data_IF_246837333295
#
_entry.id   IF_246837333295
#
_cell.length_a   1.000
_cell.length_b   1.000
_cell.length_c   1.000
_cell.angle_alpha   90.00
_cell.angle_beta   90.00
_cell.angle_gamma   90.00
#
_symmetry.space_group_name_H-M   'P 1'
#
loop_
_entity.id
_entity.type
_entity.pdbx_description
1 polymer ?
#
# COMPACT_ATOMS: atom_id res chain seq x y z
N UNK A 1 16.56 -6.64 2.03
CA UNK A 1 16.69 -5.80 1.22
C UNK A 1 15.50 -6.63 -0.20
N UNK A 2 14.58 -6.20 0.06
CA UNK A 2 13.40 -6.70 -1.05
C UNK A 2 12.44 -6.02 -1.25
N UNK A 3 12.40 -4.64 -0.97
CA UNK A 3 11.99 -2.81 -0.97
C UNK A 3 12.33 -2.77 -2.12
N UNK A 4 13.79 -2.25 -2.38
CA UNK A 4 14.12 -1.65 -3.43
C UNK A 4 13.73 -2.15 -4.87
N UNK A 5 13.53 -3.84 -4.89
CA UNK A 5 13.22 -4.38 -6.48
C UNK A 5 12.05 -3.91 -6.98
N UNK A 6 11.20 -4.14 -6.03
CA UNK A 6 9.82 -3.55 -6.33
C UNK A 6 9.49 -2.14 -6.86
N UNK A 7 10.15 -1.38 -6.20
CA UNK A 7 9.34 0.22 -6.66
C UNK A 7 10.32 0.37 -7.97
N UNK A 8 11.35 -0.40 -8.19
CA UNK A 8 11.88 -0.16 -9.79
C UNK A 8 11.35 -0.43 -10.81
N UNK A 9 10.56 -1.53 -10.45
CA UNK A 9 9.28 -1.73 -11.81
C UNK A 9 8.81 -0.32 -12.08
N UNK A 10 7.71 0.38 -11.13
CA UNK A 10 7.18 1.19 -11.36
C UNK A 10 7.46 2.73 -12.05
N UNK A 11 8.86 2.66 -11.47
CA UNK A 11 10.04 3.38 -12.12
C UNK A 11 10.11 3.59 -13.75
N UNK A 12 10.13 2.67 -14.45
CA UNK A 12 10.13 2.53 -15.44
C UNK A 12 8.96 2.93 -16.76
N UNK A 13 7.76 2.57 -15.83
CA UNK A 13 6.22 3.23 -16.12
C UNK A 13 6.32 4.89 -16.32
N UNK A 14 6.68 5.48 -15.56
CA UNK A 14 6.19 6.88 -15.28
C UNK A 14 4.70 7.14 -14.37
N UNK A 15 4.63 6.08 -13.66
CA UNK A 15 3.17 5.84 -13.21
C UNK A 15 3.49 6.87 -11.51
N UNK A 16 2.74 8.03 -11.99
CA UNK A 16 2.59 9.02 -10.84
C UNK A 16 1.24 8.69 -10.00
N UNK A 17 1.51 7.89 -8.67
CA UNK A 17 0.30 7.66 -8.15
C UNK A 17 -0.09 8.47 -6.31
N UNK A 18 -1.02 8.91 -6.59
CA UNK A 18 -1.47 9.31 -5.32
C UNK A 18 -2.65 8.37 -4.11
N UNK A 19 -2.22 8.69 -2.63
CA UNK A 19 -2.80 8.41 -1.92
C UNK A 19 -3.87 9.10 -1.73
N UNK A 20 -5.28 8.66 -1.74
CA UNK A 20 -6.13 9.04 -1.57
C UNK A 20 -7.11 8.81 -0.59
N UNK A 21 -6.75 7.79 0.44
CA UNK A 21 -7.51 7.13 1.06
C UNK A 21 -6.51 6.72 2.30
N UNK A 22 -6.70 6.79 3.67
CA UNK A 22 -5.82 5.96 4.49
C UNK A 22 -6.35 5.82 5.90
N UNK A 23 -7.11 4.39 6.21
CA UNK A 23 -7.60 4.16 7.09
C UNK A 23 -7.32 2.79 8.02
N UNK A 24 -6.78 3.54 9.36
CA UNK A 24 -6.43 2.32 10.32
C UNK A 24 -7.47 2.03 11.50
N UNK A 25 -7.46 0.62 11.27
CA UNK A 25 -8.41 -0.12 12.52
C UNK A 25 -7.78 -0.56 13.30
N UNK A 26 -7.30 0.28 14.53
CA UNK A 26 -7.03 -0.81 15.70
C UNK A 26 -7.82 -2.21 16.64
N UNK A 27 -7.67 -3.52 16.04
CA UNK A 27 -8.07 -4.48 16.90
C UNK A 27 -7.04 -4.65 17.73
N UNK A 28 -7.97 -4.73 19.19
CA UNK A 28 -7.14 -5.44 20.29
C UNK A 28 -8.07 -6.17 20.77
N UNK A 29 -7.54 -7.92 21.14
CA UNK A 29 -7.89 -8.97 21.93
C UNK A 29 -6.77 -8.62 23.18
N UNK A 30 -7.06 -8.33 24.31
CA UNK A 30 -6.28 -8.21 24.93
C UNK A 30 -4.76 -7.57 24.77
N UNK A 31 -3.66 -8.17 25.26
CA UNK A 31 -2.07 -7.22 25.50
C UNK A 31 -1.63 -7.73 24.05
N UNK A 32 -2.55 -8.18 22.91
CA UNK A 32 -1.84 -8.70 21.29
C UNK A 32 -2.37 -7.51 21.07
N UNK A 33 -2.72 -6.13 20.36
CA UNK A 33 -2.75 -5.28 19.82
C UNK A 33 -2.50 -5.26 18.05
N UNK A 34 -3.36 -5.53 17.36
CA UNK A 34 -3.28 -5.90 16.01
C UNK A 34 -3.35 -4.32 15.28
N UNK A 35 -2.85 -3.66 14.49
CA UNK A 35 -3.00 -2.94 13.29
C UNK A 35 -3.91 -3.37 12.23
N UNK A 36 -4.64 -2.96 11.41
CA UNK A 36 -4.76 -2.96 10.42
C UNK A 36 -5.06 -1.95 10.02
N UNK A 37 -4.20 -2.13 8.34
CA UNK A 37 -4.22 -0.80 7.70
C UNK A 37 -5.09 -1.19 6.63
N UNK A 38 -6.09 0.00 5.98
CA UNK A 38 -6.45 -0.47 4.34
C UNK A 38 -6.15 1.29 3.69
N UNK A 39 -5.83 1.31 2.66
CA UNK A 39 -5.16 2.56 1.59
C UNK A 39 -5.93 2.51 0.57
N UNK A 40 -6.05 3.20 -0.17
CA UNK A 40 -6.44 3.47 -1.34
C UNK A 40 -5.40 4.31 -2.33
N UNK A 41 -4.57 3.46 -3.23
CA UNK A 41 -3.47 4.43 -4.08
C UNK A 41 -4.53 4.39 -5.69
N UNK A 42 -4.08 5.48 -6.25
CA UNK A 42 -4.52 5.88 -7.37
C UNK A 42 -3.69 6.10 -8.47
N UNK A 43 -3.70 5.78 -9.85
CA UNK A 43 -2.95 5.95 -10.43
C UNK A 43 -3.47 7.21 -11.46
N UNK A 44 -2.70 8.73 -11.16
CA UNK A 44 -3.72 10.20 -11.74
C UNK A 44 -3.41 9.90 -13.20
N UNK A 45 -2.74 9.35 -14.07
CA UNK A 45 -2.88 8.78 -15.41
C UNK A 45 -4.06 8.44 -15.62
N UNK A 46 -4.14 7.19 -15.28
CA UNK A 46 -5.26 5.94 -15.99
C UNK A 46 -6.30 6.11 -15.31
N UNK A 47 -6.87 7.29 -14.28
CA UNK A 47 -8.00 7.28 -12.61
C UNK A 47 -7.52 5.73 -12.01
N UNK A 48 -7.09 4.98 -12.80
CA UNK A 48 -7.13 2.90 -12.20
C UNK A 48 -6.95 3.59 -10.48
N UNK A 49 -7.34 2.64 -9.33
CA UNK A 49 -7.53 2.69 -7.85
C UNK A 49 -7.59 1.18 -7.71
N UNK A 50 -6.61 0.76 -6.25
CA UNK A 50 -6.60 -0.08 -6.25
C UNK A 50 -6.65 -0.27 -4.30
N UNK A 51 -7.20 -0.72 -3.88
CA UNK A 51 -7.14 -0.97 -2.28
C UNK A 51 -5.81 -1.88 -1.75
N UNK A 52 -5.24 -1.61 -1.13
CA UNK A 52 -4.15 -2.22 -0.53
C UNK A 52 -4.67 -2.49 1.10
N UNK A 53 -4.05 -3.63 1.65
CA UNK A 53 -4.39 -4.23 2.94
C UNK A 53 -3.27 -4.73 3.56
N UNK A 54 -2.68 -4.25 4.59
CA UNK A 54 -1.97 -4.68 5.65
C UNK A 54 -2.55 -5.12 7.03
N UNK A 55 -1.57 -5.53 7.99
CA UNK A 55 -1.79 -5.69 9.00
C UNK A 55 -0.58 -6.56 10.12
N UNK A 56 -0.10 -5.60 10.74
CA UNK A 56 0.88 -5.12 11.84
C UNK A 56 0.89 -4.94 13.31
N UNK A 57 1.68 -5.99 14.51
CA UNK A 57 1.65 -4.77 15.38
C UNK A 57 2.27 -3.67 15.49
N UNK A 58 2.97 -3.30 14.46
CA UNK A 58 3.66 -1.88 14.35
C UNK A 58 3.01 -1.29 13.26
N UNK A 59 1.84 -0.14 13.39
CA UNK A 59 1.68 1.08 12.27
C UNK A 59 2.22 1.25 11.18
N UNK A 60 3.77 1.44 11.59
CA UNK A 60 4.52 2.07 10.64
C UNK A 60 4.55 1.45 9.41
N UNK A 61 5.25 -0.52 10.17
CA UNK A 61 5.47 -1.35 9.46
C UNK A 61 4.47 -1.74 8.24
N UNK A 62 2.68 -1.88 9.26
CA UNK A 62 1.56 -2.03 8.21
C UNK A 62 1.57 -0.75 7.38
N UNK A 63 1.36 0.02 7.77
CA UNK A 63 1.56 1.77 6.47
C UNK A 63 2.55 1.37 5.61
N UNK A 64 4.22 0.92 5.95
CA UNK A 64 4.48 1.22 4.43
C UNK A 64 4.42 -0.24 3.61
N UNK A 65 4.09 -1.57 4.04
CA UNK A 65 3.94 -2.83 3.52
C UNK A 65 2.86 -2.54 2.86
N UNK A 66 1.54 -2.06 3.28
CA UNK A 66 0.56 -2.06 2.88
C UNK A 66 0.20 -0.73 1.06
N UNK A 67 1.41 0.33 1.40
CA UNK A 67 1.56 0.99 0.51
C UNK A 67 2.75 0.72 -1.12
N UNK A 68 3.53 -0.56 -0.16
CA UNK A 68 4.40 -0.88 -1.40
C UNK A 68 3.07 -2.67 -2.23
N UNK A 69 2.37 -2.72 -1.23
CA UNK A 69 1.25 -3.63 -2.21
C UNK A 69 0.42 -2.99 -3.25
N UNK A 70 0.27 -1.78 -2.43
CA UNK A 70 -0.60 -0.96 -3.48
C UNK A 70 -0.22 -0.27 -4.69
N UNK A 71 0.97 -0.10 -4.13
CA UNK A 71 1.82 0.59 -5.55
C UNK A 71 2.01 -0.49 -6.88
N UNK A 72 2.48 -1.72 -6.03
CA UNK A 72 2.87 -2.91 -7.09
C UNK A 72 1.54 -3.27 -7.65
N UNK A 73 0.29 -3.13 -6.88
CA UNK A 73 -0.86 -3.82 -7.55
C UNK A 73 -1.34 -2.66 -8.90
N UNK A 74 -1.13 -1.44 -8.58
CA UNK A 74 -1.51 -0.54 -10.04
C UNK A 74 -0.40 -0.68 -10.90
N UNK A 75 1.35 -1.06 -10.73
CA UNK A 75 2.41 -1.18 -11.57
C UNK A 75 1.72 -2.29 -12.69
N UNK A 76 1.24 -3.71 -11.83
CA UNK A 76 0.81 -4.71 -12.76
C UNK A 76 -0.62 -4.88 -13.33
N UNK A 77 -1.22 -3.96 -12.81
CA UNK A 77 -2.52 -3.55 -14.37
C UNK A 77 -2.41 -2.91 -14.74
N UNK A 78 -1.34 -2.02 -14.95
CA UNK A 78 -1.21 -0.51 -16.11
C UNK A 78 0.50 -1.37 -17.28
N UNK A 79 0.31 -2.10 -16.89
CA UNK A 79 1.43 -3.07 -18.25
C UNK A 79 0.72 -3.93 -18.81
#
# INVERSE_FOLDING_TARGET
MHLLMHFKKCLKNNINYLLTDYQVNIKTKNADAVVNIKMTVKDEKNNISVIGMGTSPDILVASIETFEEGVNLLCNRGS
#
